data_IF_735560185471
#
_entry.id   IF_735560185471
#
_cell.length_a   1.000
_cell.length_b   1.000
_cell.length_c   1.000
_cell.angle_alpha   90.00
_cell.angle_beta   90.00
_cell.angle_gamma   90.00
#
_symmetry.space_group_name_H-M   'P 1'
#
loop_
_entity.id
_entity.type
_entity.pdbx_description
1 polymer ?
#
# COMPACT_ATOMS: atom_id res chain seq x y z
N UNK A 1 -18.29 45.77 15.29
CA UNK A 1 -17.57 45.41 14.00
C UNK A 1 -17.39 44.01 14.04
N UNK A 2 -18.60 43.12 13.35
CA UNK A 2 -18.62 41.85 13.34
C UNK A 2 -17.76 40.97 12.89
N UNK A 3 -16.66 40.10 13.08
CA UNK A 3 -16.02 39.64 12.24
C UNK A 3 -16.17 38.00 12.95
N UNK A 4 -17.29 37.51 12.04
CA UNK A 4 -17.72 35.78 11.71
C UNK A 4 -15.97 35.65 10.91
N UNK A 5 -15.00 34.26 11.56
CA UNK A 5 -14.10 33.88 11.29
C UNK A 5 -14.98 32.82 10.90
N UNK A 6 -15.33 32.04 10.02
CA UNK A 6 -16.47 31.40 9.42
C UNK A 6 -14.75 29.70 9.44
N UNK A 7 -15.62 28.79 10.31
CA UNK A 7 -14.68 27.52 10.77
C UNK A 7 -14.72 27.09 9.18
N UNK A 8 -13.64 26.74 8.47
CA UNK A 8 -13.19 26.16 7.45
C UNK A 8 -13.30 24.48 8.06
N UNK A 9 -14.52 23.53 7.95
CA UNK A 9 -14.64 22.01 7.68
C UNK A 9 -13.50 21.33 6.94
N UNK A 10 -12.56 21.25 7.71
CA UNK A 10 -11.55 20.22 7.44
C UNK A 10 -12.34 18.79 7.07
N UNK A 11 -13.02 18.79 5.59
CA UNK A 11 -13.94 17.26 5.41
C UNK A 11 -12.53 16.23 5.68
N UNK A 12 -13.24 15.98 6.82
CA UNK A 12 -13.25 13.93 6.81
C UNK A 12 -13.21 13.65 5.92
N UNK A 13 -11.91 12.55 5.06
CA UNK A 13 -12.33 11.67 4.03
C UNK A 13 -11.30 10.44 4.95
N UNK A 14 -12.16 10.19 6.06
CA UNK A 14 -11.88 8.80 6.66
C UNK A 14 -12.48 8.03 6.05
N UNK A 15 -11.78 7.39 4.78
CA UNK A 15 -12.39 6.42 3.60
C UNK A 15 -13.21 5.57 4.21
N UNK A 16 -14.30 5.47 4.04
CA UNK A 16 -15.26 4.37 4.28
C UNK A 16 -14.43 2.65 4.21
N UNK A 17 -14.30 1.89 4.87
CA UNK A 17 -14.61 0.54 4.85
C UNK A 17 -13.93 -0.51 4.17
N UNK A 18 -13.00 -1.11 4.97
CA UNK A 18 -12.75 -2.72 4.89
C UNK A 18 -11.53 -3.22 6.04
N UNK A 19 -12.81 -3.70 6.81
CA UNK A 19 -12.19 -4.67 8.05
C UNK A 19 -11.40 -5.90 6.86
N UNK A 20 -9.93 -5.94 7.37
CA UNK A 20 -9.28 -7.84 6.76
C UNK A 20 -8.35 -7.13 5.45
N UNK A 21 -8.15 -6.08 5.09
CA UNK A 21 -6.73 -5.87 4.00
C UNK A 21 -5.69 -5.88 4.96
N UNK A 22 -4.77 -6.60 4.97
CA UNK A 22 -3.64 -6.06 5.83
C UNK A 22 -3.24 -5.02 5.16
N UNK A 23 -2.49 -3.82 5.95
CA UNK A 23 -2.79 -2.34 5.37
C UNK A 23 -1.31 -2.07 3.88
N UNK A 24 -1.64 -2.56 3.01
CA UNK A 24 -1.20 -2.24 1.43
C UNK A 24 -0.39 -1.01 1.37
N UNK A 25 -0.87 0.27 2.34
CA UNK A 25 -0.59 1.29 2.68
C UNK A 25 0.79 1.71 2.72
N UNK A 26 1.55 1.07 3.07
CA UNK A 26 3.08 1.08 3.91
C UNK A 26 3.83 1.07 2.22
N UNK A 27 3.32 0.20 1.58
CA UNK A 27 3.83 -0.19 0.61
C UNK A 27 3.56 1.03 -0.94
N UNK A 28 2.07 1.58 -0.67
CA UNK A 28 1.90 2.38 -1.51
C UNK A 28 2.56 3.35 -1.20
N UNK A 29 2.98 4.26 0.05
CA UNK A 29 3.53 5.14 0.48
C UNK A 29 4.97 4.94 0.33
N UNK A 30 6.01 3.78 0.17
CA UNK A 30 7.29 3.55 0.07
C UNK A 30 7.56 3.92 -1.75
N UNK A 31 6.27 3.39 -2.17
CA UNK A 31 6.37 3.60 -3.56
C UNK A 31 6.29 5.10 -3.87
N UNK A 32 5.69 5.94 -3.26
CA UNK A 32 5.18 7.10 -3.72
C UNK A 32 6.52 8.36 -3.17
N UNK A 33 7.06 7.70 -2.08
CA UNK A 33 8.31 8.14 -1.60
C UNK A 33 9.50 7.78 -2.79
N UNK A 34 9.68 6.83 -2.97
CA UNK A 34 10.32 6.38 -4.46
C UNK A 34 10.60 6.97 -5.66
N UNK A 35 9.08 7.75 -6.14
CA UNK A 35 9.01 8.26 -7.13
C UNK A 35 9.66 9.39 -6.46
N UNK A 36 8.73 10.50 -5.89
CA UNK A 36 9.38 11.23 -5.15
C UNK A 36 10.90 11.93 -5.63
N UNK A 37 11.65 10.71 -4.49
CA UNK A 37 13.24 10.70 -4.62
C UNK A 37 13.50 10.41 -6.05
N UNK A 38 13.14 10.15 -6.77
CA UNK A 38 13.66 10.21 -8.12
C UNK A 38 12.83 11.01 -9.25
N UNK A 39 12.91 11.89 -8.76
CA UNK A 39 12.11 13.15 -9.38
C UNK A 39 13.66 14.51 -9.64
N UNK A 40 13.23 15.28 -9.87
CA UNK A 40 14.29 16.70 -10.30
C UNK A 40 14.06 17.46 -8.98
N UNK A 41 15.36 18.05 -8.49
CA UNK A 41 14.57 18.65 -7.41
C UNK A 41 13.71 19.93 -7.51
N UNK A 42 13.75 19.98 -8.44
CA UNK A 42 12.29 21.41 -9.05
C UNK A 42 11.34 20.75 -8.96
N UNK A 43 10.73 19.54 -8.54
CA UNK A 43 9.76 19.06 -8.37
C UNK A 43 9.32 18.57 -7.39
N UNK A 44 10.31 17.84 -6.77
CA UNK A 44 10.33 17.28 -5.35
C UNK A 44 9.35 17.98 -4.17
N UNK A 45 8.91 18.99 -4.18
CA UNK A 45 8.16 20.13 -3.48
C UNK A 45 7.08 20.52 -3.71
N UNK A 46 6.48 20.15 -5.32
CA UNK A 46 5.33 19.72 -6.53
C UNK A 46 4.63 18.97 -5.58
N UNK A 47 2.68 19.89 -5.51
CA UNK A 47 2.23 19.25 -4.82
C UNK A 47 1.40 18.60 -6.06
N UNK A 48 1.67 18.91 -7.38
CA UNK A 48 1.40 18.21 -8.63
C UNK A 48 1.91 16.74 -8.41
N UNK A 49 3.25 16.72 -8.59
CA UNK A 49 4.57 15.43 -8.99
C UNK A 49 4.15 14.51 -7.57
N UNK A 50 4.08 15.27 -6.63
CA UNK A 50 3.58 14.30 -5.33
C UNK A 50 1.98 13.56 -5.29
N UNK A 51 1.26 14.17 -6.16
CA UNK A 51 -0.21 14.12 -6.52
C UNK A 51 -0.04 12.53 -7.44
N UNK A 52 0.45 13.29 -8.71
CA UNK A 52 1.22 12.15 -9.62
C UNK A 52 1.46 10.72 -9.22
N UNK A 53 3.22 10.77 -8.44
CA UNK A 53 3.51 9.29 -7.93
C UNK A 53 2.81 8.97 -6.93
N UNK A 54 1.73 9.74 -5.95
CA UNK A 54 0.73 8.83 -5.11
C UNK A 54 -0.28 7.76 -5.93
N UNK A 55 -0.89 8.50 -6.87
CA UNK A 55 -2.09 7.54 -7.69
C UNK A 55 -0.81 6.73 -8.92
N UNK A 56 0.36 6.62 -9.21
CA UNK A 56 1.13 5.66 -9.76
C UNK A 56 1.49 5.13 -8.64
N UNK A 57 1.76 4.87 -7.54
CA UNK A 57 1.87 3.84 -6.18
C UNK A 57 0.62 2.95 -5.99
N UNK A 58 -0.45 3.75 -6.02
CA UNK A 58 -1.85 3.19 -6.35
C UNK A 58 -2.05 2.67 -7.16
N UNK A 59 -1.56 2.53 -8.19
CA UNK A 59 -1.77 1.68 -9.58
C UNK A 59 -1.18 0.31 -9.76
N UNK A 60 0.26 0.49 -9.06
CA UNK A 60 1.27 -0.47 -9.02
C UNK A 60 0.60 -1.52 -7.83
N UNK A 61 0.29 -0.90 -6.48
CA UNK A 61 0.18 -1.72 -5.09
C UNK A 61 -1.30 -2.12 -5.73
N UNK A 62 -2.44 -1.55 -6.60
CA UNK A 62 -3.38 -2.58 -6.90
C UNK A 62 -3.21 -3.82 -7.63
N UNK A 63 -2.54 -3.59 -8.95
CA UNK A 63 -2.09 -4.54 -9.86
C UNK A 63 -1.28 -5.44 -8.81
N UNK A 64 -0.17 -5.34 -7.88
CA UNK A 64 0.16 -5.97 -7.37
C UNK A 64 -0.95 -6.98 -6.30
N UNK A 65 -1.56 -6.42 -6.08
CA UNK A 65 -2.68 -7.11 -5.17
C UNK A 65 -3.01 -7.99 -5.78
N UNK A 66 -3.72 -7.61 -7.22
CA UNK A 66 -4.65 -8.60 -7.77
C UNK A 66 -3.84 -9.69 -8.35
N UNK A 67 -2.59 -9.43 -8.40
CA UNK A 67 -1.39 -10.55 -9.04
C UNK A 67 -1.28 -11.63 -7.87
N UNK A 68 -1.26 -10.92 -6.60
CA UNK A 68 -1.13 -11.71 -5.07
C UNK A 68 -2.16 -12.54 -4.79
N UNK A 69 -3.58 -12.00 -5.08
CA UNK A 69 -4.80 -13.01 -5.42
C UNK A 69 -4.66 -14.40 -6.02
N UNK A 70 -3.99 -14.62 -7.26
CA UNK A 70 -3.43 -15.39 -8.07
C UNK A 70 -2.69 -16.40 -7.37
N UNK A 71 -1.61 -15.85 -6.51
CA UNK A 71 -1.01 -16.90 -6.04
C UNK A 71 -1.08 -17.04 -4.69
N UNK A 72 -2.18 -16.58 -3.65
CA UNK A 72 -2.21 -16.77 -2.23
C UNK A 72 -3.00 -18.18 -2.10
N UNK A 73 -3.45 -18.80 -3.11
CA UNK A 73 -4.45 -20.40 -2.68
C UNK A 73 -2.54 -21.36 -2.45
N UNK A 74 -1.53 -20.92 -3.56
CA UNK A 74 -0.17 -21.64 -4.09
C UNK A 74 0.60 -21.42 -2.61
N UNK A 75 0.74 -20.16 -2.31
CA UNK A 75 1.61 -20.42 -0.78
C UNK A 75 0.82 -20.55 0.25
N UNK A 76 -0.23 -20.79 0.72
CA UNK A 76 -1.19 -20.98 1.67
C UNK A 76 -1.09 -22.76 1.71
N UNK A 77 -0.97 -23.83 0.20
CA UNK A 77 -1.02 -24.93 -0.28
C UNK A 77 0.72 -24.67 0.82
N UNK A 78 1.62 -24.44 0.19
CA UNK A 78 2.77 -24.76 0.51
C UNK A 78 3.38 -24.39 1.61
N UNK A 79 2.45 -23.26 2.41
CA UNK A 79 2.78 -23.29 4.30
C UNK A 79 2.55 -24.15 4.96
N UNK A 80 0.85 -25.34 4.21
CA UNK A 80 0.58 -25.95 4.90
C UNK A 80 1.22 -27.40 4.86
N UNK A 81 2.20 -27.71 3.72
CA UNK A 81 3.08 -28.84 3.74
C UNK A 81 4.31 -28.89 4.82
N UNK A 82 4.61 -27.30 5.26
CA UNK A 82 5.45 -27.24 6.34
C UNK A 82 5.28 -27.34 7.14
N UNK A 83 3.58 -27.46 8.07
CA UNK A 83 3.23 -27.69 9.21
C UNK A 83 1.76 -27.96 9.69
N UNK A 84 1.62 -28.99 10.31
CA UNK A 84 0.03 -29.61 10.66
C UNK A 84 -0.89 -28.36 11.22
N UNK A 85 -0.23 -27.30 11.87
CA UNK A 85 -0.91 -25.99 12.77
C UNK A 85 -0.96 -25.09 11.79
N UNK A 86 -2.67 -25.01 12.27
CA UNK A 86 -3.09 -23.64 10.92
C UNK A 86 -2.71 -22.87 11.29
N UNK A 87 -2.03 -22.35 12.73
CA UNK A 87 -1.88 -20.84 13.19
C UNK A 87 -0.33 -20.79 12.54
N UNK A 88 0.95 -21.97 12.63
CA UNK A 88 1.92 -21.25 11.83
C UNK A 88 1.47 -21.50 10.68
N UNK A 89 0.64 -22.02 9.60
CA UNK A 89 0.50 -21.77 8.09
C UNK A 89 -0.04 -20.48 7.95
N UNK A 90 -1.17 -19.77 8.56
CA UNK A 90 -1.35 -18.53 8.66
C UNK A 90 -0.33 -17.21 8.84
N UNK A 91 0.46 -17.64 9.99
CA UNK A 91 1.79 -16.58 9.85
C UNK A 91 2.76 -16.87 8.70
N UNK A 92 2.37 -17.92 8.25
CA UNK A 92 3.49 -18.45 6.21
C UNK A 92 3.32 -17.82 5.49
N UNK A 93 2.03 -17.66 4.99
CA UNK A 93 1.10 -16.90 4.32
C UNK A 93 1.41 -15.66 4.57
N UNK A 94 1.00 -14.83 5.70
CA UNK A 94 1.86 -13.46 6.35
C UNK A 94 2.70 -13.18 5.56
N UNK A 95 3.36 -13.87 5.82
CA UNK A 95 4.74 -13.45 5.65
C UNK A 95 5.54 -13.70 4.32
N UNK A 96 4.78 -14.56 3.65
CA UNK A 96 4.50 -14.54 1.89
C UNK A 96 4.16 -13.30 1.70
N UNK A 97 3.00 -13.44 1.62
CA UNK A 97 2.60 -11.85 1.24
C UNK A 97 3.29 -10.28 1.54
N UNK A 98 3.66 -10.27 2.69
CA UNK A 98 4.65 -9.14 3.15
C UNK A 98 6.09 -9.06 2.15
N UNK A 99 6.50 -10.56 1.63
CA UNK A 99 7.86 -10.16 1.17
C UNK A 99 7.72 -9.62 -0.11
N UNK A 100 6.26 -10.69 -1.07
CA UNK A 100 5.91 -10.09 -2.24
C UNK A 100 5.68 -8.76 -1.92
N UNK A 101 5.09 -8.18 -1.61
CA UNK A 101 4.64 -6.53 -1.77
C UNK A 101 6.20 -5.80 -1.70
N UNK A 102 7.22 -6.33 -0.65
CA UNK A 102 8.68 -5.99 -0.29
C UNK A 102 9.10 -6.05 -1.76
N UNK A 103 9.27 -7.31 -2.80
CA UNK A 103 9.68 -7.05 -3.80
C UNK A 103 9.00 -6.13 -5.02
N UNK A 104 8.00 -6.27 -4.83
CA UNK A 104 7.34 -4.87 -6.07
C UNK A 104 7.33 -3.59 -5.77
N UNK A 105 8.13 -3.20 -4.14
CA UNK A 105 8.82 -2.25 -4.24
C UNK A 105 9.66 -1.82 -4.68
N UNK A 106 11.13 -2.76 -4.05
CA UNK A 106 11.90 -3.09 -4.52
C UNK A 106 12.79 -3.20 -5.92
N UNK A 107 11.69 -3.45 -6.93
CA UNK A 107 11.74 -3.94 -8.24
C UNK A 107 12.15 -1.99 -8.52
N UNK A 108 13.31 -2.61 -9.79
CA UNK A 108 13.91 -0.75 -10.51
C UNK A 108 13.31 -0.82 -11.48
#
# INVERSE_FOLDING_TARGET
MKKVSVLLFLTVLAGCSSTGSESTAKYSEALTQKCIASLPASDKDSKQSATECALEAGKKIHTAYRIYELRADADYKKCKESTSSKETAEECVKIAKEEYYKKVVDAK
#
